data_IF_337383606428
#
_entry.id   IF_337383606428
#
_cell.length_a   1.000
_cell.length_b   1.000
_cell.length_c   1.000
_cell.angle_alpha   90.00
_cell.angle_beta   90.00
_cell.angle_gamma   90.00
#
_symmetry.space_group_name_H-M   'P 1'
#
loop_
_entity.id
_entity.type
_entity.pdbx_description
1 polymer ?
#
# COMPACT_ATOMS: atom_id res chain seq x y z
N UNK A 1 -19.72 15.01 3.86
CA UNK A 1 -19.03 13.96 3.94
C UNK A 1 -18.22 13.69 3.05
N UNK A 2 -17.00 13.25 3.31
CA UNK A 2 -16.00 12.72 2.52
C UNK A 2 -16.09 11.11 2.36
N UNK A 3 -16.38 10.29 1.40
CA UNK A 3 -16.88 9.08 1.02
C UNK A 3 -14.78 9.18 0.18
N UNK A 4 -14.31 8.76 1.17
CA UNK A 4 -12.68 8.38 0.81
C UNK A 4 -12.86 6.96 0.06
N UNK A 5 -12.79 6.74 -1.02
CA UNK A 5 -12.76 5.24 -1.54
C UNK A 5 -11.42 5.05 -1.12
N UNK A 6 -11.60 3.37 -0.23
CA UNK A 6 -10.68 2.61 -0.03
C UNK A 6 -10.97 1.75 -1.33
N UNK A 7 -9.74 1.17 -1.57
CA UNK A 7 -9.46 -0.12 -2.04
C UNK A 7 -9.39 -1.29 -1.73
N UNK A 8 -10.13 -2.16 -0.60
CA UNK A 8 -9.54 -3.53 -0.79
C UNK A 8 -8.76 -4.15 -1.40
N UNK A 9 -8.31 -5.30 -0.78
CA UNK A 9 -7.32 -6.44 -1.40
C UNK A 9 -8.22 -7.21 -2.31
N UNK A 10 -9.41 -7.27 -2.10
CA UNK A 10 -10.16 -8.25 -3.17
C UNK A 10 -10.28 -7.45 -4.42
N UNK A 11 -10.59 -6.36 -4.30
CA UNK A 11 -11.09 -5.88 -5.57
C UNK A 11 -9.56 -4.74 -6.18
N UNK A 12 -8.33 -4.92 -5.42
CA UNK A 12 -6.95 -4.37 -5.91
C UNK A 12 -6.70 -4.95 -7.37
N UNK A 13 -6.17 -4.12 -8.26
CA UNK A 13 -5.70 -4.72 -9.24
C UNK A 13 -4.23 -5.66 -8.97
N UNK A 14 -3.35 -6.37 -9.64
CA UNK A 14 -2.17 -6.89 -9.66
C UNK A 14 -1.28 -5.86 -9.17
N UNK A 15 -1.25 -4.96 -9.53
CA UNK A 15 0.24 -3.82 -9.02
C UNK A 15 -0.13 -3.93 -7.41
N UNK A 16 -1.37 -3.23 -7.22
CA UNK A 16 -2.08 -2.72 -5.85
C UNK A 16 -1.57 -4.38 -5.12
N UNK A 17 -2.35 -5.33 -5.51
CA UNK A 17 -1.73 -6.51 -4.49
C UNK A 17 -0.43 -6.67 -4.42
N UNK A 18 0.46 -6.70 -5.63
CA UNK A 18 1.67 -6.93 -4.80
C UNK A 18 2.12 -5.61 -4.35
N UNK A 19 1.88 -5.11 -4.03
CA UNK A 19 2.48 -3.65 -3.12
C UNK A 19 2.39 -4.28 -1.76
N UNK A 20 0.83 -4.57 -1.57
CA UNK A 20 0.11 -4.98 -0.34
C UNK A 20 1.11 -6.04 0.21
N UNK A 21 1.56 -6.95 -0.74
CA UNK A 21 2.07 -8.28 -0.43
C UNK A 21 3.39 -7.80 0.27
N UNK A 22 4.11 -7.20 -0.24
CA UNK A 22 5.28 -6.60 -0.28
C UNK A 22 4.79 -5.78 1.45
N UNK A 23 4.17 -4.65 1.59
CA UNK A 23 3.97 -4.32 2.72
C UNK A 23 3.98 -5.05 3.96
N UNK A 24 3.31 -6.15 3.57
CA UNK A 24 2.79 -7.63 5.25
C UNK A 24 3.97 -8.08 5.00
N UNK A 25 4.74 -8.26 3.89
CA UNK A 25 6.13 -9.03 4.32
C UNK A 25 7.21 -8.33 5.16
N UNK A 26 7.43 -6.96 4.07
CA UNK A 26 8.06 -5.98 5.15
C UNK A 26 8.02 -5.65 6.40
N UNK A 27 6.84 -5.45 6.48
CA UNK A 27 6.42 -4.83 8.27
C UNK A 27 5.86 -6.40 9.32
N UNK A 28 6.07 -7.56 8.48
CA UNK A 28 5.47 -8.28 9.25
C UNK A 28 4.04 -8.56 9.84
N UNK A 29 3.07 -8.34 8.68
CA UNK A 29 1.76 -7.85 9.48
C UNK A 29 0.58 -8.23 8.70
N UNK A 30 -0.31 -9.09 8.76
CA UNK A 30 -1.54 -9.31 8.53
C UNK A 30 -2.50 -8.73 7.43
N UNK A 31 -2.32 -7.18 7.88
CA UNK A 31 -3.30 -6.42 7.30
C UNK A 31 -2.56 -5.45 6.98
N UNK A 32 -2.87 -4.57 5.75
CA UNK A 32 -2.25 -3.16 5.12
C UNK A 32 -3.52 -2.40 5.76
N UNK A 33 -2.32 -1.21 6.19
CA UNK A 33 -3.52 0.58 6.87
C UNK A 33 -4.43 0.67 5.68
N UNK A 34 -5.22 1.15 6.28
CA UNK A 34 -5.92 2.31 5.26
C UNK A 34 -5.69 3.43 4.73
N UNK A 35 -3.96 3.99 4.88
CA UNK A 35 -3.67 4.80 4.62
C UNK A 35 -3.38 4.24 2.89
N UNK A 36 -2.63 3.12 3.09
CA UNK A 36 -2.16 2.57 1.56
C UNK A 36 -3.56 2.19 1.20
N UNK A 37 -4.61 1.87 1.57
CA UNK A 37 -5.80 1.83 1.35
C UNK A 37 -6.70 2.75 0.27
N UNK A 38 -6.40 3.78 1.11
CA UNK A 38 -6.61 5.21 0.24
C UNK A 38 -5.54 5.20 -1.21
N UNK A 39 -4.53 4.84 -1.32
CA UNK A 39 -3.44 5.60 -1.90
C UNK A 39 -3.46 4.44 -3.55
N UNK A 40 -4.43 3.40 -2.78
CA UNK A 40 -4.42 2.21 -4.00
C UNK A 40 -5.44 3.19 -5.38
N UNK A 41 -5.90 4.06 -5.45
CA UNK A 41 -6.83 4.53 -6.58
C UNK A 41 -5.89 4.51 -7.29
N UNK A 42 -4.25 5.27 -7.19
CA UNK A 42 -3.48 5.42 -8.05
C UNK A 42 -2.26 4.15 -7.92
N UNK A 43 -2.37 3.27 -8.80
CA UNK A 43 -0.88 2.32 -8.41
C UNK A 43 0.27 2.90 -8.80
N UNK A 44 1.02 4.06 -9.57
CA UNK A 44 1.75 4.35 -9.62
C UNK A 44 2.46 4.78 -8.21
N UNK A 45 1.68 6.12 -8.01
CA UNK A 45 1.77 6.85 -6.87
C UNK A 45 2.09 5.91 -5.22
N UNK A 46 1.30 4.83 -4.94
CA UNK A 46 1.37 3.82 -3.93
C UNK A 46 2.65 2.94 -4.15
N UNK A 47 3.05 2.50 -5.48
CA UNK A 47 4.67 1.56 -5.49
C UNK A 47 5.80 2.69 -4.94
N UNK A 48 5.56 4.31 -5.45
CA UNK A 48 6.47 5.26 -5.48
C UNK A 48 6.30 5.54 -4.13
N UNK A 49 5.35 5.69 -3.35
CA UNK A 49 5.32 6.00 -1.73
C UNK A 49 6.08 4.85 -1.32
N UNK A 50 5.30 3.47 -1.34
CA UNK A 50 6.12 2.61 -0.70
C UNK A 50 7.53 2.31 -0.83
N UNK A 51 8.06 2.39 -1.73
CA UNK A 51 9.99 2.59 -2.54
C UNK A 51 10.41 3.57 -1.31
N UNK A 52 9.96 4.56 -1.13
CA UNK A 52 10.40 5.33 -0.65
C UNK A 52 10.50 5.29 1.44
N UNK A 53 9.50 4.23 1.47
CA UNK A 53 9.07 4.49 2.61
C UNK A 53 10.14 3.42 2.96
N UNK A 54 10.66 2.25 1.90
CA UNK A 54 11.39 0.92 2.37
C UNK A 54 12.73 1.88 2.46
N UNK A 55 13.08 2.55 1.89
CA UNK A 55 14.10 3.51 2.16
C UNK A 55 14.48 4.09 3.26
N UNK A 56 13.72 4.72 3.67
CA UNK A 56 13.45 5.46 4.63
C UNK A 56 13.41 3.99 5.86
N UNK A 57 12.87 3.37 6.00
CA UNK A 57 13.25 1.98 7.29
C UNK A 57 14.27 1.33 7.12
N UNK A 58 15.08 1.39 5.94
CA UNK A 58 15.97 0.75 5.72
C UNK A 58 17.41 1.45 5.83
N UNK A 59 17.05 2.88 6.31
CA UNK A 59 18.46 4.19 7.03
C UNK A 59 18.42 3.97 8.35
N UNK A 60 18.13 3.18 8.98
CA UNK A 60 18.31 3.36 10.70
C UNK A 60 19.24 2.26 10.84
#
# INVERSE_FOLDING_TARGET
MAVVTHIEYEDANEVVRGVYEDIMETRKTDSVNNFWKVLAFDSELLRTTWNETKSVMGSG
#
